data_IF_125530445540
#
_entry.id   IF_125530445540
#
_cell.length_a   1.000
_cell.length_b   1.000
_cell.length_c   1.000
_cell.angle_alpha   90.00
_cell.angle_beta   90.00
_cell.angle_gamma   90.00
#
_symmetry.space_group_name_H-M   'P 1'
#
loop_
_entity.id
_entity.type
_entity.pdbx_description
1 polymer ?
#
# COMPACT_ATOMS: atom_id res chain seq x y z
N UNK A 1 -4.56 -10.02 14.32
CA UNK A 1 -4.75 -9.89 13.14
C UNK A 1 -4.02 -10.82 11.98
N UNK A 2 -4.69 -10.92 11.07
CA UNK A 2 -4.88 -12.54 10.13
C UNK A 2 -3.56 -12.16 9.35
N UNK A 3 -2.80 -12.91 9.12
CA UNK A 3 -1.70 -13.15 8.32
C UNK A 3 -2.31 -13.83 6.88
N UNK A 4 -1.88 -12.89 5.78
CA UNK A 4 -2.28 -13.59 4.54
C UNK A 4 -1.20 -14.85 4.05
N UNK A 5 -1.96 -15.77 3.82
CA UNK A 5 -1.17 -16.96 3.26
C UNK A 5 -1.98 -17.46 1.70
N UNK A 6 -1.35 -17.56 0.68
CA UNK A 6 -1.86 -18.63 0.23
C UNK A 6 -1.59 -20.39 0.34
N UNK A 7 -2.74 -20.99 -0.18
CA UNK A 7 -2.93 -22.05 -0.31
C UNK A 7 -2.08 -22.91 -1.22
N UNK A 8 -2.01 -24.28 -1.06
CA UNK A 8 -0.99 -24.65 -1.70
C UNK A 8 -1.68 -24.67 -3.35
N UNK A 9 -3.11 -24.90 -3.13
CA UNK A 9 -3.46 -24.95 -4.66
C UNK A 9 -3.57 -23.85 -5.04
N UNK A 10 -3.98 -22.59 -4.47
CA UNK A 10 -3.85 -21.65 -5.37
C UNK A 10 -2.40 -20.72 -5.39
N UNK A 11 -1.63 -21.58 -4.88
CA UNK A 11 0.48 -21.24 -5.25
C UNK A 11 0.26 -22.06 -6.78
N UNK A 12 -0.14 -23.29 -6.68
CA UNK A 12 0.06 -23.83 -7.88
C UNK A 12 -0.62 -22.90 -9.18
N UNK A 13 -1.83 -22.47 -9.11
CA UNK A 13 -2.79 -21.91 -10.49
C UNK A 13 -2.40 -20.73 -10.88
N UNK A 14 -1.43 -19.74 -9.36
CA UNK A 14 -0.84 -19.13 -9.90
C UNK A 14 0.81 -18.84 -10.79
N UNK A 15 1.48 -20.14 -10.25
CA UNK A 15 2.61 -20.63 -10.70
C UNK A 15 2.48 -21.38 -12.14
N UNK A 16 1.17 -21.74 -12.39
CA UNK A 16 0.81 -21.79 -13.77
C UNK A 16 0.08 -20.68 -14.76
N UNK A 17 -0.20 -19.94 -14.20
CA UNK A 17 -0.61 -18.83 -14.99
C UNK A 17 -0.17 -17.49 -14.88
N UNK A 18 0.95 -17.11 -14.08
CA UNK A 18 2.08 -16.18 -14.20
C UNK A 18 3.66 -16.81 -14.21
N UNK A 19 4.37 -15.86 -14.72
CA UNK A 19 5.85 -16.04 -14.51
C UNK A 19 6.26 -15.97 -13.57
N UNK A 20 7.17 -17.13 -13.39
CA UNK A 20 7.61 -17.17 -11.56
C UNK A 20 8.95 -16.58 -11.95
N UNK A 21 10.21 -16.09 -11.09
CA UNK A 21 9.38 -15.80 -9.43
C UNK A 21 8.24 -14.43 -9.58
N UNK A 22 7.19 -14.37 -8.61
CA UNK A 22 6.43 -13.35 -8.53
C UNK A 22 6.01 -13.07 -7.37
N UNK A 23 5.77 -11.71 -7.02
CA UNK A 23 4.96 -11.34 -5.43
C UNK A 23 4.07 -11.26 -5.69
N UNK A 24 3.20 -11.78 -4.71
CA UNK A 24 1.51 -11.69 -4.48
C UNK A 24 1.30 -10.59 -3.12
N UNK A 25 0.50 -9.98 -3.08
CA UNK A 25 0.03 -9.16 -2.28
C UNK A 25 -1.55 -9.35 -2.28
N UNK A 26 -2.14 -9.16 -0.98
CA UNK A 26 -3.19 -9.17 -0.48
C UNK A 26 -3.77 -7.99 -0.35
N UNK A 27 -4.76 -7.21 -1.12
CA UNK A 27 -5.30 -6.02 -0.67
C UNK A 27 -6.27 -6.02 0.92
N UNK A 28 -6.75 -6.86 0.49
CA UNK A 28 -7.46 -7.58 2.11
C UNK A 28 -6.85 -7.38 2.95
N UNK A 29 -5.44 -7.98 2.81
CA UNK A 29 -4.67 -7.92 4.34
C UNK A 29 -4.74 -6.60 4.49
N UNK A 30 -3.71 -6.04 3.81
CA UNK A 30 -4.04 -4.55 3.85
C UNK A 30 -4.97 -3.61 4.15
N UNK A 31 -5.95 -3.52 4.00
CA UNK A 31 -6.85 -3.43 4.75
C UNK A 31 -7.13 -3.86 6.40
N UNK A 32 -7.09 -5.28 6.31
CA UNK A 32 -6.98 -5.44 7.77
C UNK A 32 -5.77 -5.20 8.51
N UNK A 33 -4.65 -4.58 7.88
CA UNK A 33 -3.40 -4.05 8.96
C UNK A 33 -3.79 -2.82 9.32
N UNK A 34 -4.52 -2.07 8.17
CA UNK A 34 -4.56 -0.45 8.28
C UNK A 34 -5.67 -0.27 9.55
N UNK A 35 -6.83 -1.13 9.58
CA UNK A 35 -7.53 -1.01 10.26
C UNK A 35 -7.22 -1.42 11.69
N UNK A 36 -6.90 -2.68 12.12
CA UNK A 36 -5.65 -2.51 13.00
C UNK A 36 -5.06 -1.59 13.60
N UNK A 37 -3.67 -0.92 12.58
CA UNK A 37 -3.40 0.82 13.17
C UNK A 37 -4.30 1.23 13.74
N UNK A 38 -5.64 1.71 12.80
CA UNK A 38 -6.61 2.56 13.52
C UNK A 38 -7.18 2.67 14.65
N UNK A 39 -7.52 1.29 14.73
CA UNK A 39 -7.74 0.77 15.82
C UNK A 39 -7.56 0.98 17.29
N UNK A 40 -6.26 0.60 17.41
CA UNK A 40 -4.71 0.70 18.55
C UNK A 40 -4.38 2.03 18.72
N UNK A 41 -4.16 2.67 17.47
CA UNK A 41 -3.61 3.83 17.53
C UNK A 41 -4.66 5.01 16.97
N UNK A 42 -5.55 5.23 17.29
CA UNK A 42 -6.54 6.17 17.22
C UNK A 42 -6.59 7.67 16.70
N UNK A 43 -5.34 8.09 17.57
CA UNK A 43 -4.90 9.21 16.83
C UNK A 43 -3.62 9.87 16.25
N UNK A 44 -2.93 8.34 15.87
CA UNK A 44 -1.85 8.45 15.05
C UNK A 44 -1.97 8.59 13.74
N UNK A 45 -1.72 9.44 12.87
CA UNK A 45 -1.79 9.61 11.43
C UNK A 45 -1.14 8.63 10.60
N UNK A 46 -1.35 8.17 9.93
CA UNK A 46 -1.10 6.39 9.12
C UNK A 46 0.02 7.44 7.66
N UNK A 47 1.08 7.56 7.46
CA UNK A 47 1.47 8.01 6.36
C UNK A 47 2.42 6.63 5.78
N UNK A 48 1.72 5.96 4.05
CA UNK A 48 1.99 4.91 3.75
C UNK A 48 3.63 5.39 3.39
N UNK A 49 4.97 4.75 3.44
CA UNK A 49 5.75 5.02 2.30
C UNK A 49 5.60 4.23 0.91
N UNK A 50 6.02 5.18 0.13
CA UNK A 50 5.63 4.18 -1.13
C UNK A 50 6.72 4.16 -1.33
N UNK A 51 8.02 4.29 -1.66
CA UNK A 51 9.01 3.39 -2.12
C UNK A 51 9.03 1.58 -1.68
N UNK A 52 8.15 1.38 -0.59
CA UNK A 52 7.97 0.09 0.01
C UNK A 52 7.39 -0.98 -1.13
N UNK A 53 6.54 0.07 -1.85
CA UNK A 53 5.66 -0.29 -2.72
C UNK A 53 4.98 0.05 -3.57
N UNK A 54 4.84 0.89 -5.09
CA UNK A 54 4.15 1.85 -5.50
C UNK A 54 3.48 1.38 -6.40
N UNK A 55 3.08 -0.02 -6.38
CA UNK A 55 1.71 -0.56 -7.59
C UNK A 55 0.64 0.46 -6.84
N UNK A 56 0.22 0.67 -8.37
CA UNK A 56 -1.00 1.42 -8.68
C UNK A 56 -2.43 0.98 -7.41
N UNK A 57 -2.56 -0.66 -7.67
CA UNK A 57 -3.65 -0.91 -6.64
C UNK A 57 -3.33 -1.29 -5.62
N UNK A 58 -2.12 -0.72 -4.88
CA UNK A 58 -1.79 -0.92 -3.61
C UNK A 58 -1.92 0.72 -2.98
N UNK A 59 -1.83 1.95 -4.27
CA UNK A 59 -1.78 2.81 -3.56
C UNK A 59 -3.48 3.33 -3.84
N UNK A 60 -3.97 3.07 -4.71
CA UNK A 60 -5.40 3.33 -4.75
C UNK A 60 -6.56 2.56 -3.55
N UNK A 61 -6.12 1.39 -3.04
CA UNK A 61 -6.15 0.82 -1.82
C UNK A 61 -6.24 1.65 -0.76
N UNK A 62 -4.86 2.25 -0.53
CA UNK A 62 -5.02 2.80 0.53
C UNK A 62 -5.06 4.60 0.41
N UNK A 63 -5.30 5.24 -0.91
CA UNK A 63 -6.27 6.26 -1.05
C UNK A 63 -7.92 6.09 -0.60
N UNK A 64 -8.09 4.92 -0.72
CA UNK A 64 -9.52 4.71 -0.37
C UNK A 64 -10.13 4.72 0.85
N UNK A 65 -8.85 3.67 1.42
CA UNK A 65 -8.92 4.29 3.11
C UNK A 65 -8.88 5.14 3.59
N UNK A 66 -8.31 6.37 2.92
CA UNK A 66 -7.82 7.53 3.71
C UNK A 66 -6.45 7.78 4.28
N UNK A 67 -5.44 7.07 4.00
CA UNK A 67 -4.23 7.22 4.20
C UNK A 67 -3.56 8.11 3.62
N UNK A 68 -2.41 8.84 4.33
CA UNK A 68 -1.43 9.77 4.09
C UNK A 68 -0.46 9.08 3.58
N UNK A 69 0.48 9.66 2.89
CA UNK A 69 1.54 9.40 1.87
C UNK A 69 3.16 10.24 2.88
N UNK A 70 4.38 8.94 2.50
CA UNK A 70 5.54 9.64 2.58
C UNK A 70 6.26 9.37 1.54
N UNK A 71 6.47 10.40 0.55
CA UNK A 71 6.86 10.70 -0.81
C UNK A 71 8.19 10.98 -0.38
N UNK A 72 9.29 10.27 -1.70
CA UNK A 72 10.57 10.08 -1.57
C UNK A 72 10.86 11.26 -2.74
N UNK A 73 10.11 11.46 -3.67
CA UNK A 73 10.23 12.00 -4.66
C UNK A 73 9.47 12.78 -5.45
N UNK A 74 9.89 13.92 -6.57
CA UNK A 74 9.13 14.93 -7.12
C UNK A 74 8.08 13.76 -8.15
N UNK A 75 8.63 12.79 -8.90
CA UNK A 75 7.79 11.62 -9.20
C UNK A 75 6.81 10.62 -8.35
N UNK A 76 6.73 10.68 -7.49
CA UNK A 76 5.99 9.72 -6.35
C UNK A 76 4.66 11.16 -6.16
N UNK A 77 5.24 12.28 -5.83
CA UNK A 77 3.99 13.05 -5.73
C UNK A 77 3.42 13.50 -6.75
N UNK A 78 3.97 13.11 -7.84
CA UNK A 78 3.20 13.50 -9.19
C UNK A 78 2.38 12.27 -9.55
N UNK A 79 2.43 11.08 -9.49
CA UNK A 79 2.10 10.09 -9.38
C UNK A 79 0.65 9.96 -8.82
N UNK A 80 1.21 10.22 -6.97
CA UNK A 80 -0.53 10.69 -6.35
C UNK A 80 -1.35 11.60 -6.91
N UNK A 81 -0.91 12.73 -7.07
CA UNK A 81 -1.56 14.12 -7.49
C UNK A 81 -2.53 13.84 -8.78
N UNK A 82 -1.98 12.74 -9.88
CA UNK A 82 -2.75 12.42 -10.53
C UNK A 82 -3.69 11.36 -10.31
N UNK A 83 -3.51 10.53 -9.47
CA UNK A 83 -4.39 9.55 -8.50
C UNK A 83 -5.14 10.27 -7.87
N UNK A 84 -5.33 11.98 -7.69
CA UNK A 84 -6.36 12.53 -6.85
C UNK A 84 -6.09 12.88 -5.47
N UNK A 85 -4.86 12.64 -5.15
CA UNK A 85 -4.31 12.76 -3.80
C UNK A 85 -4.15 14.41 -3.35
N UNK A 86 -4.53 15.30 -2.51
CA UNK A 86 -4.00 16.31 -2.20
C UNK A 86 -2.93 16.22 -1.33
N UNK A 87 -2.17 17.64 -1.37
CA UNK A 87 -0.78 17.76 -1.08
C UNK A 87 -1.03 17.65 0.43
N UNK A 88 -2.19 17.78 1.20
CA UNK A 88 -2.05 17.70 2.75
C UNK A 88 -2.23 16.27 3.31
N UNK A 89 -2.17 15.81 2.04
CA UNK A 89 -2.25 13.77 2.85
C UNK A 89 -0.65 13.77 2.09
N UNK A 90 0.15 14.63 1.68
CA UNK A 90 1.74 13.88 1.49
C UNK A 90 2.84 14.74 2.51
N UNK A 91 3.82 13.83 2.53
CA UNK A 91 4.69 14.18 3.69
C UNK A 91 6.30 13.93 3.08
N UNK A 92 6.76 14.69 2.98
CA UNK A 92 8.46 14.67 1.99
C UNK A 92 9.24 14.91 3.46
N UNK A 93 10.08 13.71 3.99
CA UNK A 93 10.40 13.42 5.15
C UNK A 93 11.81 13.37 4.73
N UNK A 94 12.32 12.67 3.30
CA UNK A 94 14.21 12.64 3.25
C UNK A 94 14.66 13.80 3.46
N UNK A 95 15.97 13.26 4.26
CA UNK A 95 17.05 14.67 4.38
C UNK A 95 17.63 14.90 2.81
N UNK A 96 17.70 16.30 2.99
CA UNK A 96 18.22 17.17 1.72
C UNK A 96 19.57 16.38 1.51
#
# INVERSE_FOLDING_TARGET
MKTFRLTKEQTQILAEKYQTPMLTVSLDQIECNYRFLRRYLPQARVFYAMKANPAKPILAKMIDMGSSFDVASAGEMQLLHEMGVSGERMIYANPV
#
